data_IF_907839777071
#
_entry.id   IF_907839777071
#
_cell.length_a   1.000
_cell.length_b   1.000
_cell.length_c   1.000
_cell.angle_alpha   90.00
_cell.angle_beta   90.00
_cell.angle_gamma   90.00
#
_symmetry.space_group_name_H-M   'P 1'
#
loop_
_entity.id
_entity.type
_entity.pdbx_description
1 polymer ?
#
# COMPACT_ATOMS: atom_id res chain seq x y z
N UNK A 1 -21.26 6.58 11.76
CA UNK A 1 -19.94 6.25 12.44
C UNK A 1 -19.58 6.42 13.25
N UNK A 2 -19.15 5.09 13.85
CA UNK A 2 -18.55 5.08 15.55
C UNK A 2 -17.82 6.24 15.23
N UNK A 3 -17.42 6.82 16.65
CA UNK A 3 -16.62 8.18 16.83
C UNK A 3 -15.09 7.66 16.56
N UNK A 4 -14.98 6.29 16.73
CA UNK A 4 -13.51 6.01 16.93
C UNK A 4 -12.71 5.51 15.38
N UNK A 5 -13.97 5.57 14.58
CA UNK A 5 -13.74 5.33 13.04
C UNK A 5 -12.99 6.94 12.56
N UNK A 6 -14.08 7.73 12.67
CA UNK A 6 -13.86 9.21 12.69
C UNK A 6 -12.30 9.69 12.93
N UNK A 7 -11.54 8.99 14.48
CA UNK A 7 -10.72 9.79 14.90
C UNK A 7 -9.36 9.13 13.80
N UNK A 8 -9.73 7.76 13.50
CA UNK A 8 -8.77 7.14 12.52
C UNK A 8 -8.79 7.61 10.98
N UNK A 9 -9.90 8.06 10.77
CA UNK A 9 -9.78 8.67 9.42
C UNK A 9 -9.45 10.05 9.32
N UNK A 10 -9.36 10.76 10.09
CA UNK A 10 -9.32 12.64 10.33
C UNK A 10 -7.46 12.32 10.54
N UNK A 11 -7.22 11.35 11.47
CA UNK A 11 -5.99 11.09 11.75
C UNK A 11 -5.03 10.81 10.64
N UNK A 12 -5.67 10.06 9.52
CA UNK A 12 -4.89 9.11 8.44
C UNK A 12 -5.24 10.54 7.61
N UNK A 13 -5.93 11.31 7.33
CA UNK A 13 -6.23 12.39 6.26
C UNK A 13 -4.75 13.36 7.27
N UNK A 14 -4.75 14.09 8.50
CA UNK A 14 -3.66 14.62 8.89
C UNK A 14 -2.47 14.12 8.64
N UNK A 15 -2.70 13.36 8.74
CA UNK A 15 -0.63 12.67 8.79
C UNK A 15 -0.06 12.58 7.35
N UNK A 16 -1.19 12.07 5.70
CA UNK A 16 -1.30 12.24 4.81
C UNK A 16 -0.59 13.66 4.63
N UNK A 17 -1.21 14.55 4.88
CA UNK A 17 -1.47 16.40 4.33
C UNK A 17 -0.03 16.71 5.20
N UNK A 18 -0.07 16.09 6.70
CA UNK A 18 0.93 17.42 7.02
C UNK A 18 2.29 16.44 7.81
N UNK A 19 2.48 15.19 7.62
CA UNK A 19 3.22 13.83 8.13
C UNK A 19 2.65 13.61 9.50
N UNK A 20 3.13 12.20 9.93
CA UNK A 20 2.68 12.05 11.13
C UNK A 20 3.38 12.47 12.18
N UNK A 21 5.05 12.84 12.21
CA UNK A 21 6.04 12.98 13.26
C UNK A 21 5.22 14.81 13.75
N UNK A 22 4.40 15.84 12.88
CA UNK A 22 4.34 17.08 12.94
C UNK A 22 3.05 16.71 13.33
N UNK A 23 2.18 15.85 13.59
CA UNK A 23 0.44 16.32 13.66
C UNK A 23 0.73 15.24 15.39
N UNK A 24 0.07 16.20 16.03
CA UNK A 24 -0.23 15.72 17.67
C UNK A 24 -1.58 15.32 17.96
N UNK A 25 -2.07 14.50 18.84
CA UNK A 25 -3.07 14.06 19.15
C UNK A 25 -4.14 15.51 19.46
N UNK A 26 -3.56 16.54 19.92
CA UNK A 26 -4.50 17.71 19.58
C UNK A 26 -4.78 18.42 18.75
N UNK A 27 -3.72 18.62 17.70
CA UNK A 27 -4.43 18.88 15.90
C UNK A 27 -5.49 17.59 16.07
N UNK A 28 -5.89 16.42 15.94
CA UNK A 28 -6.71 15.56 15.65
C UNK A 28 -7.80 15.79 16.51
N UNK A 29 -7.73 16.29 17.15
CA UNK A 29 -9.09 16.67 18.13
C UNK A 29 -9.59 18.21 17.64
N UNK A 30 -8.95 18.38 17.24
CA UNK A 30 -8.99 20.03 16.68
C UNK A 30 -9.73 20.00 15.47
N UNK A 31 -9.11 19.23 14.66
CA UNK A 31 -9.66 19.01 13.11
C UNK A 31 -10.92 18.07 12.92
N UNK A 32 -11.41 17.56 13.95
CA UNK A 32 -12.53 16.34 14.13
C UNK A 32 -13.29 17.38 15.09
N UNK A 33 -13.01 18.80 15.90
CA UNK A 33 -13.92 19.72 16.35
C UNK A 33 -14.89 18.76 17.55
N UNK A 34 -13.74 18.03 18.14
CA UNK A 34 -13.63 17.46 19.26
C UNK A 34 -12.88 17.77 20.50
N UNK A 35 -13.10 17.47 21.80
CA UNK A 35 -12.43 17.92 22.96
C UNK A 35 -11.33 16.75 23.30
N UNK A 36 -9.96 17.16 23.92
CA UNK A 36 -9.25 16.23 23.79
C UNK A 36 -9.82 15.23 24.70
N UNK A 37 -10.23 15.43 25.86
CA UNK A 37 -10.93 14.45 26.59
C UNK A 37 -11.71 13.17 25.46
N UNK A 38 -12.27 13.49 25.00
CA UNK A 38 -13.52 12.61 24.10
C UNK A 38 -12.01 11.92 23.22
N UNK A 39 -11.08 12.14 22.21
CA UNK A 39 -10.09 11.69 22.09
C UNK A 39 -9.39 10.28 22.94
N UNK A 40 -8.68 11.31 23.70
CA UNK A 40 -8.62 10.64 24.66
C UNK A 40 -9.42 9.09 25.33
N UNK A 41 -9.84 9.30 25.39
CA UNK A 41 -11.55 7.79 25.80
C UNK A 41 -11.10 6.98 25.06
N UNK A 42 -10.93 7.51 23.46
CA UNK A 42 -10.75 6.86 22.64
C UNK A 42 -9.86 5.42 22.15
N UNK A 43 -8.94 6.55 22.44
CA UNK A 43 -7.06 6.45 22.39
C UNK A 43 -6.53 6.83 23.38
N UNK A 44 -5.26 6.03 23.87
CA UNK A 44 -4.35 6.57 24.94
C UNK A 44 -3.44 7.69 24.46
N UNK A 45 -2.96 6.82 23.28
CA UNK A 45 -2.02 7.86 22.82
C UNK A 45 -2.00 7.95 21.37
N UNK A 46 -1.11 8.56 20.69
CA UNK A 46 -1.09 8.98 18.99
C UNK A 46 -0.72 6.88 18.57
N UNK A 47 -0.16 6.53 18.96
CA UNK A 47 0.52 5.10 18.35
C UNK A 47 -0.88 4.39 18.69
N UNK A 48 -1.71 4.49 19.51
CA UNK A 48 -3.16 3.69 19.45
C UNK A 48 -3.37 3.80 17.93
N UNK A 49 -3.66 5.36 17.78
CA UNK A 49 -4.36 5.71 16.48
C UNK A 49 -3.68 5.35 15.13
N UNK A 50 -2.50 5.00 14.83
CA UNK A 50 -1.48 4.44 13.90
C UNK A 50 -1.46 3.03 13.77
N UNK A 51 -1.96 2.30 15.10
CA UNK A 51 -2.19 0.96 15.07
C UNK A 51 -3.49 0.78 14.87
N UNK A 52 -4.60 2.17 15.01
CA UNK A 52 -5.90 2.00 14.16
C UNK A 52 -6.22 2.59 12.68
N UNK A 53 -5.29 3.44 12.64
CA UNK A 53 -5.27 3.24 10.43
C UNK A 53 -4.21 1.79 10.07
N UNK A 54 -3.46 1.06 10.93
CA UNK A 54 -2.70 0.01 10.09
C UNK A 54 -3.75 -1.10 10.27
N UNK A 55 -4.58 -1.19 11.25
CA UNK A 55 -6.24 -1.99 10.85
C UNK A 55 -6.80 -1.90 10.00
N UNK A 56 -6.78 -0.44 9.45
CA UNK A 56 -7.72 -0.27 8.48
C UNK A 56 -6.48 -0.53 6.80
N UNK A 57 -5.48 -0.47 7.19
CA UNK A 57 -4.52 -0.87 5.92
C UNK A 57 -4.71 -2.17 6.14
N UNK A 58 -4.31 -2.83 6.67
CA UNK A 58 -4.81 -4.07 6.95
C UNK A 58 -6.09 -4.86 5.84
N UNK A 59 -6.72 -4.49 6.62
CA UNK A 59 -8.37 -5.02 6.25
C UNK A 59 -8.36 -4.59 4.42
N UNK A 60 -7.91 -3.18 4.35
CA UNK A 60 -8.18 -3.33 2.77
C UNK A 60 -6.78 -3.59 1.79
N UNK A 61 -5.90 -3.87 2.40
CA UNK A 61 -4.94 -4.72 1.23
C UNK A 61 -5.43 -6.42 1.07
N UNK A 62 -5.10 -6.81 2.27
CA UNK A 62 -5.84 -8.05 2.48
C UNK A 62 -7.37 -8.70 1.49
N UNK A 63 -7.90 -7.35 1.66
CA UNK A 63 -9.62 -7.42 0.44
C UNK A 63 -8.56 -7.50 -0.97
N UNK A 64 -8.20 -6.65 -1.27
CA UNK A 64 -7.79 -6.05 -2.15
C UNK A 64 -7.36 -7.45 -3.45
N UNK A 65 -5.83 -7.39 -2.27
CA UNK A 65 -5.23 -8.53 -2.89
C UNK A 65 -5.71 -10.16 -2.03
N UNK A 66 -6.65 -10.68 -2.58
CA UNK A 66 -7.51 -11.72 -2.14
C UNK A 66 -7.22 -12.07 -3.67
N UNK A 67 -6.80 -13.36 -3.55
CA UNK A 67 -6.88 -13.74 -4.77
C UNK A 67 -8.20 -14.47 -5.69
N UNK A 68 -8.47 -14.14 -6.42
CA UNK A 68 -9.82 -14.20 -7.51
C UNK A 68 -9.41 -15.70 -8.08
N UNK A 69 -10.51 -16.93 -8.21
CA UNK A 69 -9.82 -17.67 -8.58
C UNK A 69 -11.03 -17.51 -9.95
N UNK A 70 -12.19 -16.79 -10.09
CA UNK A 70 -13.27 -17.09 -11.10
C UNK A 70 -12.95 -15.91 -12.41
N UNK A 71 -12.26 -15.01 -11.97
CA UNK A 71 -11.74 -14.00 -13.04
C UNK A 71 -11.03 -14.45 -14.47
N UNK A 72 -11.95 -15.02 -15.77
CA UNK A 72 -11.58 -15.53 -16.65
C UNK A 72 -11.15 -14.28 -17.83
N UNK A 73 -11.03 -13.05 -17.28
CA UNK A 73 -10.37 -11.94 -17.92
C UNK A 73 -9.12 -11.24 -17.37
N UNK A 74 -8.03 -11.60 -18.18
CA UNK A 74 -6.92 -11.24 -17.88
C UNK A 74 -6.57 -10.06 -17.63
N UNK A 75 -7.51 -8.81 -18.47
CA UNK A 75 -6.98 -7.35 -18.69
C UNK A 75 -7.52 -7.23 -17.21
N UNK A 76 -9.19 -7.59 -16.88
CA UNK A 76 -9.64 -7.01 -16.23
C UNK A 76 -9.06 -7.26 -14.50
N UNK A 77 -7.94 -8.49 -14.45
CA UNK A 77 -7.63 -9.10 -13.31
C UNK A 77 -6.26 -8.03 -13.14
N UNK A 78 -5.88 -8.10 -13.99
CA UNK A 78 -4.14 -7.03 -13.86
C UNK A 78 -4.72 -5.73 -13.46
N UNK A 79 -5.49 -5.31 -14.48
CA UNK A 79 -5.67 -3.54 -14.12
C UNK A 79 -6.33 -3.82 -12.79
N UNK A 80 -7.39 -4.66 -12.03
CA UNK A 80 -7.73 -4.70 -10.82
C UNK A 80 -6.79 -4.61 -9.58
N UNK A 81 -5.91 -5.42 -9.73
CA UNK A 81 -4.33 -5.78 -8.94
C UNK A 81 -3.59 -4.14 -8.84
N UNK A 82 -3.35 -3.71 -10.02
CA UNK A 82 -2.57 -2.30 -10.46
C UNK A 82 -3.03 -1.25 -9.54
N UNK A 83 -4.48 -1.04 -10.54
CA UNK A 83 -5.02 -0.08 -9.77
C UNK A 83 -5.13 -0.30 -7.86
N UNK A 84 -5.48 -1.32 -7.63
CA UNK A 84 -5.41 -1.27 -5.90
C UNK A 84 -4.47 -1.07 -5.39
N UNK A 85 -2.95 -1.13 -6.22
CA UNK A 85 -1.88 -1.23 -5.35
C UNK A 85 -1.48 0.39 -5.66
N UNK A 86 -2.00 1.25 -6.24
CA UNK A 86 -2.35 2.81 -6.50
C UNK A 86 -3.15 3.23 -5.63
N UNK A 87 -4.41 2.64 -5.33
CA UNK A 87 -5.21 3.00 -3.93
C UNK A 87 -4.73 3.04 -3.11
N UNK A 88 -3.71 1.53 -2.71
CA UNK A 88 -3.77 1.64 -1.23
C UNK A 88 -1.74 2.30 -0.97
N UNK A 89 -1.28 2.81 -1.96
CA UNK A 89 -0.31 3.67 -1.95
C UNK A 89 -0.60 5.40 -1.83
N UNK A 90 -1.52 5.80 -2.52
CA UNK A 90 -1.65 7.01 -2.48
C UNK A 90 -2.67 7.24 -1.10
N UNK A 91 -3.98 6.27 -0.54
CA UNK A 91 -4.42 6.40 0.55
C UNK A 91 -3.21 6.52 2.02
N UNK A 92 -2.72 5.58 1.70
CA UNK A 92 -1.74 5.62 2.98
C UNK A 92 -0.01 6.05 3.17
N UNK A 93 -0.52 7.15 2.38
CA UNK A 93 1.40 7.11 1.50
C UNK A 93 2.07 8.22 2.90
N UNK A 94 1.55 8.38 3.87
CA UNK A 94 2.50 8.60 5.30
C UNK A 94 2.85 7.47 6.02
N UNK A 95 2.57 6.55 5.23
CA UNK A 95 2.83 4.94 6.31
C UNK A 95 3.72 4.66 5.49
N UNK A 96 3.81 4.54 3.97
CA UNK A 96 4.80 4.47 3.15
C UNK A 96 6.49 4.88 3.12
N UNK A 97 5.87 6.38 3.18
CA UNK A 97 7.09 7.05 3.47
C UNK A 97 7.69 7.14 4.87
N UNK A 98 7.29 6.48 5.50
CA UNK A 98 7.76 6.16 7.20
C UNK A 98 7.89 5.43 7.60
N UNK A 99 7.67 4.31 7.12
CA UNK A 99 7.76 2.58 7.34
C UNK A 99 8.47 2.01 8.32
N UNK A 100 9.64 2.46 8.25
CA UNK A 100 11.08 1.49 8.82
C UNK A 100 10.53 2.49 10.22
N UNK A 101 10.63 3.82 10.26
CA UNK A 101 10.65 4.22 11.31
C UNK A 101 9.03 4.62 12.42
N UNK A 102 8.34 4.12 11.95
CA UNK A 102 6.46 3.74 12.78
C UNK A 102 7.18 2.39 13.38
N UNK A 103 7.66 1.11 12.65
CA UNK A 103 7.50 -0.14 13.00
C UNK A 103 8.80 -0.38 14.16
N UNK A 104 10.45 0.42 14.22
CA UNK A 104 11.30 1.02 14.80
C UNK A 104 10.53 1.26 16.01
N UNK A 105 9.69 2.20 16.38
CA UNK A 105 9.34 2.86 17.51
C UNK A 105 7.73 1.95 18.19
N UNK A 106 7.18 1.16 17.37
CA UNK A 106 6.03 -0.19 17.69
C UNK A 106 6.35 -1.21 17.79
N UNK A 107 6.96 -2.11 18.74
CA UNK A 107 6.96 -3.45 18.33
C UNK A 107 5.80 -4.54 18.51
N UNK A 108 4.53 -3.93 19.00
CA UNK A 108 3.76 -4.33 18.76
C UNK A 108 3.24 -4.39 17.37
N UNK A 109 3.17 -3.28 16.68
CA UNK A 109 2.45 -2.51 15.46
C UNK A 109 3.85 -3.61 14.53
N UNK A 110 5.13 -3.59 14.57
CA UNK A 110 5.98 -4.48 13.68
C UNK A 110 5.77 -5.56 13.55
N UNK A 111 5.22 -6.58 14.77
CA UNK A 111 4.60 -7.95 14.58
C UNK A 111 3.38 -7.94 13.54
N UNK A 112 2.63 -7.37 14.11
CA UNK A 112 1.28 -7.34 13.17
C UNK A 112 1.65 -7.16 12.03
N UNK A 113 2.46 -6.08 11.83
CA UNK A 113 2.90 -5.74 10.05
C UNK A 113 3.64 -7.06 9.20
N UNK A 114 4.56 -7.56 10.07
CA UNK A 114 4.93 -9.17 9.68
C UNK A 114 4.21 -10.26 9.22
N UNK A 115 3.15 -10.05 10.02
CA UNK A 115 1.69 -11.30 9.89
C UNK A 115 1.07 -10.90 8.87
N UNK A 116 1.12 -9.95 8.53
CA UNK A 116 0.33 -9.38 6.81
C UNK A 116 0.96 -9.11 6.17
N UNK A 117 2.33 -9.14 6.00
CA UNK A 117 3.51 -9.37 4.57
C UNK A 117 3.24 -10.78 4.26
N UNK A 118 3.31 -11.29 5.63
CA UNK A 118 3.39 -13.05 5.38
C UNK A 118 2.00 -13.80 4.48
N UNK A 119 0.69 -13.40 5.12
CA UNK A 119 -0.13 -13.74 4.46
C UNK A 119 -0.31 -12.93 2.86
N UNK A 120 -0.15 -11.58 2.34
CA UNK A 120 -0.08 -10.92 1.53
C UNK A 120 1.30 -11.67 0.31
N UNK A 121 2.37 -12.03 0.89
CA UNK A 121 3.18 -12.80 0.32
C UNK A 121 2.16 -14.10 -0.20
N UNK A 122 1.77 -14.84 0.72
CA UNK A 122 0.64 -15.86 0.37
C UNK A 122 0.15 -15.97 -1.01
N UNK A 123 -0.95 -14.52 -0.68
CA UNK A 123 -2.10 -14.14 -1.91
C UNK A 123 -1.43 -13.92 -3.13
N UNK A 124 -0.03 -13.19 -3.23
CA UNK A 124 0.60 -12.86 -4.01
C UNK A 124 1.28 -13.80 -5.13
N UNK A 125 1.52 -14.92 -4.41
CA UNK A 125 2.02 -16.24 -4.89
C UNK A 125 0.88 -16.72 -5.87
N UNK A 126 -0.36 -17.05 -4.99
CA UNK A 126 -2.11 -17.43 -6.10
C UNK A 126 -2.19 -16.54 -7.12
N UNK A 127 -2.04 -15.29 -7.18
CA UNK A 127 -2.15 -14.74 -8.19
C UNK A 127 -1.34 -14.53 -9.27
N UNK A 128 -0.07 -14.92 -8.84
CA UNK A 128 1.09 -15.23 -9.70
C UNK A 128 0.67 -16.42 -10.46
N UNK A 129 0.10 -17.51 -9.87
CA UNK A 129 -0.42 -18.55 -10.19
C UNK A 129 -1.70 -18.49 -11.46
N UNK A 130 -2.20 -17.68 -10.96
CA UNK A 130 -3.58 -17.57 -12.09
C UNK A 130 -3.08 -16.51 -13.24
N UNK A 131 -2.05 -15.56 -12.79
CA UNK A 131 -1.19 -15.08 -14.38
C UNK A 131 -0.65 -15.94 -15.29
N UNK A 132 0.30 -16.74 -14.43
CA UNK A 132 0.92 -18.22 -15.42
C UNK A 132 -0.37 -19.07 -16.37
N UNK A 133 -1.91 -19.25 -15.40
CA UNK A 133 -2.69 -20.13 -15.97
C UNK A 133 -3.69 -19.49 -17.22
N UNK A 134 -3.40 -18.34 -16.89
CA UNK A 134 -4.25 -17.20 -18.27
C UNK A 134 -2.95 -16.97 -19.04
N UNK A 135 -1.61 -17.85 -19.63
CA UNK A 135 -0.54 -17.57 -20.30
C UNK A 135 0.08 -15.97 -20.55
N UNK A 136 0.01 -15.13 -19.19
CA UNK A 136 0.30 -13.72 -18.94
C UNK A 136 1.78 -13.67 -18.83
N UNK A 137 2.26 -14.64 -18.22
CA UNK A 137 3.33 -14.59 -17.44
C UNK A 137 4.38 -16.14 -17.89
N UNK A 138 5.50 -16.19 -17.48
CA UNK A 138 6.42 -17.24 -17.89
C UNK A 138 7.48 -17.08 -17.32
N UNK A 139 7.37 -17.82 -15.90
CA UNK A 139 8.61 -17.34 -14.64
C UNK A 139 8.66 -18.85 -14.23
N UNK A 140 9.55 -18.77 -13.37
CA UNK A 140 9.83 -20.39 -12.66
C UNK A 140 9.14 -19.58 -11.38
N UNK A 141 9.38 -20.67 -9.80
CA UNK A 141 9.34 -20.40 -8.88
C UNK A 141 10.72 -20.04 -8.17
N UNK A 142 11.65 -19.97 -8.27
CA UNK A 142 12.57 -19.07 -8.14
C UNK A 142 12.44 -17.45 -8.41
N UNK A 143 12.22 -17.26 -9.62
CA UNK A 143 11.97 -15.85 -10.44
C UNK A 143 10.59 -15.26 -10.02
N UNK A 144 10.02 -16.63 -9.60
CA UNK A 144 8.53 -15.88 -9.14
C UNK A 144 9.05 -14.90 -7.80
N UNK A 145 9.34 -15.93 -6.81
CA UNK A 145 9.98 -15.27 -5.79
C UNK A 145 10.69 -13.89 -5.58
N UNK A 146 11.29 -13.62 -6.63
CA UNK A 146 12.38 -12.95 -6.60
C UNK A 146 11.78 -11.54 -7.43
N UNK A 147 11.04 -11.61 -8.37
CA UNK A 147 9.89 -10.86 -8.54
C UNK A 147 8.89 -9.85 -7.85
N UNK A 148 8.51 -10.85 -7.05
CA UNK A 148 7.31 -10.19 -5.75
C UNK A 148 8.47 -9.62 -4.58
N UNK A 149 9.67 -10.17 -4.30
CA UNK A 149 10.31 -9.47 -3.48
C UNK A 149 10.54 -7.98 -4.23
N UNK A 150 10.98 -7.84 -5.55
CA UNK A 150 11.12 -6.87 -5.96
C UNK A 150 10.29 -5.71 -6.17
N UNK A 151 9.19 -6.18 -6.75
CA UNK A 151 7.61 -5.52 -6.62
C UNK A 151 7.18 -5.13 -5.25
N UNK A 152 7.44 -5.49 -4.17
CA UNK A 152 6.82 -5.47 -2.94
C UNK A 152 8.03 -4.81 -2.36
N UNK A 153 9.51 -4.22 -2.75
CA UNK A 153 10.76 -3.66 -2.32
C UNK A 153 9.99 -2.19 -3.04
N UNK A 154 9.71 -1.84 -3.81
CA UNK A 154 9.47 -1.04 -4.82
C UNK A 154 8.23 -0.23 -4.25
N UNK A 155 7.14 -1.08 -4.14
CA UNK A 155 5.64 -0.62 -3.41
C UNK A 155 6.54 0.23 -2.01
N UNK A 156 6.87 -0.34 -1.12
CA UNK A 156 7.27 -0.08 0.11
C UNK A 156 8.67 1.03 0.24
N UNK A 157 9.14 1.40 -0.64
CA UNK A 157 10.45 2.29 -0.73
C UNK A 157 9.99 3.54 -1.98
N UNK A 158 9.15 3.52 -2.39
CA UNK A 158 9.23 3.89 -3.57
C UNK A 158 8.84 5.67 -3.35
N UNK A 159 8.53 5.76 -2.21
CA UNK A 159 8.77 7.21 -1.31
C UNK A 159 9.51 7.61 -0.61
N UNK A 160 9.82 6.82 0.01
CA UNK A 160 11.47 7.17 0.37
C UNK A 160 12.30 7.56 -0.64
N UNK A 161 12.56 6.69 -1.62
CA UNK A 161 12.87 7.17 -2.39
C UNK A 161 13.02 8.52 -3.59
N UNK A 162 11.82 9.15 -3.73
CA UNK A 162 11.16 10.11 -4.55
C UNK A 162 11.97 11.27 -3.31
N UNK A 163 11.72 11.23 -1.89
CA UNK A 163 11.82 12.90 -1.17
C UNK A 163 13.47 12.63 -0.30
N UNK A 164 14.01 11.47 -1.43
CA UNK A 164 15.72 11.68 -1.05
C UNK A 164 15.69 12.69 -2.39
N UNK A 165 14.95 12.08 -3.87
CA UNK A 165 15.70 12.75 -4.84
C UNK A 165 14.95 14.08 -4.87
N UNK A 166 13.67 14.38 -4.27
CA UNK A 166 13.11 15.72 -5.06
C UNK A 166 13.21 16.47 -3.80
N UNK A 167 13.75 16.60 -2.51
CA UNK A 167 13.82 18.27 -1.93
C UNK A 167 13.20 18.41 -0.95
N UNK A 168 12.43 17.61 -0.31
CA UNK A 168 10.69 17.77 0.30
C UNK A 168 9.40 18.33 -0.36
N UNK A 169 9.36 17.91 -1.45
CA UNK A 169 7.95 17.86 -2.55
C UNK A 169 7.69 17.23 -1.39
N UNK A 170 5.98 17.12 -1.42
CA UNK A 170 4.77 16.26 -1.03
C UNK A 170 4.58 14.77 -1.63
N UNK A 171 4.61 14.11 -1.59
CA UNK A 171 4.52 13.04 -2.78
C UNK A 171 2.73 13.54 -3.08
N UNK A 172 3.20 13.38 -4.95
CA UNK A 172 1.76 13.53 -5.64
C UNK A 172 1.08 11.85 -6.52
N UNK A 173 0.05 12.27 -6.83
CA UNK A 173 -0.49 11.24 -7.51
C UNK A 173 0.42 10.65 -8.62
N UNK A 174 1.21 11.48 -9.44
CA UNK A 174 2.17 11.36 -10.38
C UNK A 174 3.20 10.62 -9.60
N UNK A 175 3.61 10.94 -8.36
CA UNK A 175 4.82 10.04 -8.17
C UNK A 175 4.37 8.74 -7.14
N UNK A 176 3.23 8.56 -7.45
CA UNK A 176 2.56 7.22 -7.25
C UNK A 176 2.36 6.28 -8.44
N UNK A 177 1.93 7.16 -9.63
CA UNK A 177 1.81 6.30 -10.95
C UNK A 177 3.43 6.06 -11.67
N UNK A 178 4.55 6.92 -11.08
CA UNK A 178 5.89 6.53 -11.38
C UNK A 178 6.18 5.39 -10.53
N UNK A 179 5.75 5.14 -9.76
CA UNK A 179 6.07 3.78 -8.94
C UNK A 179 5.93 2.67 -9.39
N UNK A 180 4.40 2.50 -9.89
CA UNK A 180 3.69 1.34 -10.53
C UNK A 180 4.44 1.20 -12.33
N UNK A 181 4.98 2.32 -12.89
CA UNK A 181 5.77 2.16 -13.82
C UNK A 181 6.95 1.56 -13.53
N UNK A 182 8.02 1.81 -12.47
CA UNK A 182 8.73 0.88 -12.26
C UNK A 182 7.99 -0.63 -12.10
N UNK A 183 7.31 -1.02 -10.88
CA UNK A 183 6.92 -2.30 -10.98
C UNK A 183 6.55 -3.11 -12.30
N UNK A 184 5.76 -2.19 -13.08
CA UNK A 184 5.77 -2.70 -14.30
C UNK A 184 6.74 -3.50 -15.29
N UNK A 185 7.98 -2.40 -15.15
CA UNK A 185 9.51 -2.30 -15.52
C UNK A 185 10.02 -3.42 -15.15
N UNK A 186 10.02 -3.96 -13.93
CA UNK A 186 10.71 -5.11 -13.70
C UNK A 186 9.52 -6.59 -14.07
N UNK A 187 8.45 -6.29 -13.73
CA UNK A 187 7.16 -7.80 -14.52
C UNK A 187 7.66 -7.58 -16.06
N UNK A 188 7.75 -7.08 -16.97
CA UNK A 188 8.08 -6.79 -18.13
C UNK A 188 8.93 -8.38 -18.48
N UNK A 189 9.89 -8.45 -18.64
CA UNK A 189 11.32 -9.82 -18.76
C UNK A 189 10.56 -10.41 -18.78
N UNK A 190 9.09 -11.31 -17.70
CA UNK A 190 8.46 -12.11 -17.44
C UNK A 190 7.10 -12.67 -17.90
N UNK A 191 6.32 -11.72 -18.63
CA UNK A 191 5.24 -11.56 -19.20
C UNK A 191 5.44 -11.58 -20.97
N UNK A 192 4.66 -12.60 -21.10
CA UNK A 192 3.97 -13.55 -22.54
C UNK A 192 3.81 -11.68 -23.32
N UNK A 193 4.16 -12.57 -25.04
CA UNK A 193 3.74 -11.40 -25.64
C UNK A 193 1.94 -10.98 -25.31
N UNK A 194 1.22 -11.65 -24.99
CA UNK A 194 -0.43 -11.40 -24.49
C UNK A 194 0.17 -10.82 -23.36
N UNK A 195 0.65 -10.95 -22.67
CA UNK A 195 1.01 -10.03 -21.32
C UNK A 195 1.89 -8.60 -20.94
N UNK A 196 2.37 -8.48 -22.14
CA UNK A 196 3.15 -7.55 -22.78
C UNK A 196 2.22 -6.55 -22.94
N UNK A 197 1.00 -7.34 -23.92
CA UNK A 197 0.51 -6.00 -24.83
C UNK A 197 -0.57 -5.36 -23.20
N UNK A 198 -0.79 -6.07 -22.47
CA UNK A 198 -1.81 -5.67 -21.11
C UNK A 198 -0.83 -4.63 -20.66
N UNK A 199 0.48 -5.42 -20.42
CA UNK A 199 1.27 -4.12 -19.33
C UNK A 199 1.99 -3.12 -20.15
N UNK A 200 1.55 -2.95 -21.81
CA UNK A 200 1.71 -1.73 -22.21
C UNK A 200 0.93 -0.92 -22.31
N UNK A 201 -0.67 -1.36 -22.74
CA UNK A 201 -1.65 -0.77 -22.03
C UNK A 201 -1.89 0.14 -21.10
N UNK A 202 -1.73 -0.59 -20.26
CA UNK A 202 -1.95 0.08 -18.60
C UNK A 202 -1.09 0.88 -18.24
N UNK A 203 0.40 1.62 -18.56
CA UNK A 203 1.28 2.22 -18.63
C UNK A 203 0.94 3.35 -19.33
N UNK A 204 0.32 3.10 -20.27
CA UNK A 204 -0.71 4.43 -21.29
C UNK A 204 -1.32 5.07 -20.94
N UNK A 205 -2.27 4.32 -19.52
CA UNK A 205 -3.39 5.06 -19.24
C UNK A 205 -3.26 5.63 -17.48
N UNK A 206 -1.55 5.10 -17.00
CA UNK A 206 -0.75 6.22 -16.14
C UNK A 206 -0.75 7.27 -16.42
#
# INVERSE_FOLDING_TARGET
>A
MKTKVKIVLGALDLFNEHGERNVTTNHIAEHLSMSPGNLYYHFRNKEEIVRGIFKLYEEELLCQFSPSIDSKDAVSLFEHYMNSIFALMWRFRFFYSNLPDILARDPKLHRDYLSVQEQLRANLLLICNSFQSLNLINIDETEKSDLLTTVHFIATNWFSYQSAITAHEKVTEQDVANGIRQMVSVMKPHATVAGKDILNQFVRCL
#
